data_IF_468070998899
#
_entry.id   IF_468070998899
#
_cell.length_a   1.000
_cell.length_b   1.000
_cell.length_c   1.000
_cell.angle_alpha   90.00
_cell.angle_beta   90.00
_cell.angle_gamma   90.00
#
_symmetry.space_group_name_H-M   'P 1'
#
loop_
_entity.id
_entity.type
_entity.pdbx_description
1 polymer ?
#
# COMPACT_ATOMS: atom_id res chain seq x y z
N UNK A 1 27.72 0.49 5.87
CA UNK A 1 28.50 1.51 6.49
C UNK A 1 27.26 2.15 7.64
N UNK A 2 27.28 2.34 8.59
CA UNK A 2 26.34 3.08 9.56
C UNK A 2 26.89 3.68 10.54
N UNK A 3 26.20 5.28 11.31
CA UNK A 3 26.78 5.27 12.20
C UNK A 3 28.07 6.14 12.27
N UNK A 4 28.33 6.60 11.14
CA UNK A 4 29.55 7.43 10.90
C UNK A 4 29.26 9.39 11.20
N UNK A 5 30.36 9.81 12.18
CA UNK A 5 30.25 10.73 12.73
C UNK A 5 30.39 11.61 11.54
N UNK A 6 29.50 12.86 11.85
CA UNK A 6 29.12 14.07 10.68
C UNK A 6 27.54 13.37 9.52
N UNK A 7 27.63 12.36 9.81
CA UNK A 7 26.15 11.52 9.03
C UNK A 7 25.29 11.76 9.55
N UNK A 8 24.07 12.22 9.05
CA UNK A 8 22.67 12.11 9.76
C UNK A 8 22.17 10.96 10.46
N UNK A 9 21.26 10.65 11.50
CA UNK A 9 20.40 9.43 11.74
C UNK A 9 18.90 9.43 11.34
N UNK A 10 18.81 8.07 10.97
CA UNK A 10 17.08 8.28 10.31
C UNK A 10 16.03 7.93 11.77
N UNK A 11 16.72 7.82 13.00
CA UNK A 11 15.67 7.96 14.23
C UNK A 11 16.15 9.33 15.03
N UNK A 12 16.67 10.01 14.42
CA UNK A 12 17.15 11.43 14.97
C UNK A 12 17.04 12.53 13.91
N UNK A 13 16.35 12.50 12.85
CA UNK A 13 16.97 13.52 11.20
C UNK A 13 17.00 14.62 11.91
N UNK A 14 17.90 15.39 11.71
CA UNK A 14 18.40 16.74 11.90
C UNK A 14 18.36 17.53 10.18
N UNK A 15 19.33 17.01 9.45
CA UNK A 15 19.64 17.81 7.92
C UNK A 15 19.23 16.96 6.93
N UNK A 16 19.95 15.82 6.15
CA UNK A 16 20.18 15.53 5.19
C UNK A 16 19.30 14.60 5.13
N UNK A 17 19.03 13.32 5.97
CA UNK A 17 18.11 12.40 6.09
C UNK A 17 16.05 13.69 6.53
N UNK A 18 16.14 14.27 7.44
CA UNK A 18 15.18 15.12 7.42
C UNK A 18 14.64 15.80 6.44
N UNK A 19 15.85 16.69 5.72
CA UNK A 19 15.54 17.06 4.14
C UNK A 19 14.67 16.09 3.09
N UNK A 20 16.00 15.16 3.24
CA UNK A 20 15.25 13.43 1.90
C UNK A 20 13.68 13.55 2.62
N UNK A 21 12.87 13.28 3.62
CA UNK A 21 12.11 12.96 4.14
C UNK A 21 11.21 14.51 3.86
N UNK A 22 11.37 15.08 3.80
CA UNK A 22 10.64 16.27 3.29
C UNK A 22 10.19 15.97 2.21
N UNK A 23 11.42 15.91 1.13
CA UNK A 23 11.07 16.04 -0.46
C UNK A 23 9.97 15.18 -0.52
N UNK A 24 10.35 13.79 -0.26
CA UNK A 24 9.24 12.32 0.20
C UNK A 24 7.68 13.39 0.15
N UNK A 25 7.80 13.90 1.68
CA UNK A 25 6.52 14.47 1.70
C UNK A 25 5.88 15.45 0.99
N UNK A 26 6.34 16.71 0.40
CA UNK A 26 6.28 17.31 -0.67
C UNK A 26 5.93 16.44 -1.73
N UNK A 27 6.77 15.73 -2.61
CA UNK A 27 6.50 15.24 -3.55
C UNK A 27 5.16 14.55 -3.75
N UNK A 28 4.99 13.32 -2.81
CA UNK A 28 3.38 13.03 -2.45
C UNK A 28 2.03 13.61 -1.61
N UNK A 29 2.75 15.50 -1.78
CA UNK A 29 1.56 15.85 -0.60
C UNK A 29 0.94 15.43 0.58
N UNK A 30 1.84 14.64 1.29
CA UNK A 30 1.52 14.06 2.97
C UNK A 30 1.96 15.45 3.94
N UNK A 31 1.64 15.84 4.77
CA UNK A 31 2.23 16.36 5.63
C UNK A 31 3.55 15.83 6.50
N UNK A 32 3.79 15.04 6.50
CA UNK A 32 5.38 14.01 6.91
C UNK A 32 5.04 12.77 6.10
N UNK A 33 6.47 12.55 5.78
CA UNK A 33 6.67 11.60 5.28
C UNK A 33 8.16 10.36 6.25
N UNK A 34 8.17 9.36 6.26
CA UNK A 34 9.15 8.36 7.44
C UNK A 34 9.80 7.44 6.34
N UNK A 35 11.01 7.30 5.78
CA UNK A 35 11.32 6.23 5.32
C UNK A 35 11.95 5.17 6.17
N UNK A 36 11.15 4.14 5.86
CA UNK A 36 11.47 2.57 5.99
C UNK A 36 12.44 1.87 5.22
N UNK A 37 13.27 0.82 6.00
CA UNK A 37 14.24 0.54 5.61
C UNK A 37 14.72 -1.35 6.22
N UNK A 38 13.16 -1.61 6.50
CA UNK A 38 12.68 -2.75 7.06
C UNK A 38 11.13 -3.04 6.81
N UNK A 39 11.36 -2.06 5.43
CA UNK A 39 9.95 -2.30 4.59
C UNK A 39 8.78 -1.57 5.47
N UNK A 40 7.77 -2.10 4.03
CA UNK A 40 6.22 -1.83 4.92
C UNK A 40 5.84 -2.59 6.04
N UNK A 41 6.74 -3.56 6.60
CA UNK A 41 6.40 -4.24 7.86
C UNK A 41 6.55 -3.60 8.83
N UNK A 42 8.12 -2.74 8.69
CA UNK A 42 7.84 -1.88 10.12
C UNK A 42 7.42 -0.58 10.69
N UNK A 43 6.66 -0.15 8.80
CA UNK A 43 5.94 0.60 8.41
C UNK A 43 4.42 0.56 9.39
N UNK A 44 4.04 -0.37 8.94
CA UNK A 44 3.10 -1.29 9.23
C UNK A 44 2.51 -1.14 10.77
N UNK A 45 3.77 -1.46 11.48
CA UNK A 45 3.76 -2.07 13.17
C UNK A 45 3.78 -0.81 13.62
N UNK A 46 4.67 0.37 12.90
CA UNK A 46 4.52 1.82 13.60
C UNK A 46 3.37 2.07 13.18
N UNK A 47 2.41 2.14 12.15
CA UNK A 47 1.31 3.10 12.18
C UNK A 47 0.10 2.86 12.94
N UNK A 48 -0.18 0.73 13.35
CA UNK A 48 -0.59 0.72 14.60
C UNK A 48 -0.32 1.23 15.81
N UNK A 49 1.27 0.76 16.03
CA UNK A 49 1.46 1.26 17.60
C UNK A 49 1.54 2.68 18.04
N UNK A 50 1.01 3.63 16.47
CA UNK A 50 0.62 4.90 16.79
C UNK A 50 -0.92 5.79 16.86
N UNK A 51 -1.37 4.79 16.41
CA UNK A 51 -3.03 4.40 16.67
C UNK A 51 -3.65 3.90 17.65
N UNK A 52 -3.15 2.96 17.95
CA UNK A 52 -3.77 1.90 18.75
C UNK A 52 -3.25 1.91 20.03
N UNK A 53 -3.98 2.09 21.87
CA UNK A 53 -2.99 1.67 22.36
C UNK A 53 -3.13 0.17 23.08
N UNK A 54 -1.94 0.06 23.48
CA UNK A 54 -1.71 -1.72 23.98
C UNK A 54 -3.05 -2.18 24.90
N UNK A 55 -3.74 -3.20 24.17
CA UNK A 55 -4.60 -4.30 24.47
C UNK A 55 -6.11 -3.48 24.18
N UNK A 56 -5.87 -2.39 23.50
CA UNK A 56 -7.06 -1.44 22.34
C UNK A 56 -7.85 -3.07 21.42
N UNK A 57 -8.68 -1.62 20.45
CA UNK A 57 -9.17 -2.58 19.56
C UNK A 57 -9.07 -1.64 18.44
N UNK A 58 -9.24 -2.65 17.15
CA UNK A 58 -8.70 -2.06 15.64
C UNK A 58 -9.41 -2.78 15.00
N UNK A 59 -10.48 -1.96 13.60
CA UNK A 59 -10.88 -2.82 13.09
C UNK A 59 -10.24 -2.79 11.93
N UNK A 60 -10.18 -4.13 11.08
CA UNK A 60 -9.25 -4.53 9.46
C UNK A 60 -9.53 -5.44 9.02
N UNK A 61 -9.16 -5.04 7.90
CA UNK A 61 -9.58 -6.33 6.24
C UNK A 61 -8.79 -7.44 6.84
N UNK A 62 -9.59 -8.46 6.66
CA UNK A 62 -9.61 -9.88 6.82
C UNK A 62 -8.47 -10.04 5.67
N UNK A 63 -8.23 -9.75 4.36
CA UNK A 63 -7.31 -9.63 3.51
C UNK A 63 -6.05 -8.95 3.68
N UNK A 64 -5.71 -8.46 5.05
CA UNK A 64 -4.54 -7.47 5.54
C UNK A 64 -3.52 -8.52 5.34
N UNK A 65 -2.09 -7.72 4.94
CA UNK A 65 -0.81 -8.23 5.12
C UNK A 65 -0.86 -9.07 6.30
N UNK A 66 0.38 -10.28 6.58
CA UNK A 66 0.55 -10.27 7.78
C UNK A 66 1.38 -9.88 8.76
N UNK A 67 1.96 -8.78 8.42
CA UNK A 67 2.61 -8.00 9.01
C UNK A 67 1.71 -7.29 10.29
N UNK A 68 0.02 -6.92 9.44
CA UNK A 68 -0.85 -6.43 10.61
C UNK A 68 -1.00 -7.31 11.66
N UNK A 69 -1.23 -8.91 11.41
CA UNK A 69 -1.90 -9.61 12.19
C UNK A 69 -0.42 -9.55 13.63
N UNK A 70 0.64 -9.58 13.20
CA UNK A 70 2.32 -9.61 13.77
C UNK A 70 2.10 -8.01 14.76
N UNK A 71 1.25 -7.04 14.03
CA UNK A 71 1.23 -5.50 15.11
C UNK A 71 0.08 -6.19 15.95
N UNK A 72 -0.93 -7.11 15.66
CA UNK A 72 -1.86 -7.26 16.48
C UNK A 72 -1.66 -7.19 17.62
N UNK A 73 -1.05 -9.15 17.16
CA UNK A 73 0.11 -9.91 18.28
C UNK A 73 0.83 -9.12 19.52
N UNK A 74 1.78 -8.46 19.02
CA UNK A 74 2.93 -7.85 19.56
C UNK A 74 2.57 -6.39 20.54
N UNK A 75 1.08 -6.00 20.02
CA UNK A 75 0.19 -4.92 20.95
C UNK A 75 -0.50 -5.48 21.73
N UNK A 76 -0.54 -6.87 22.01
CA UNK A 76 -2.10 -7.60 22.66
C UNK A 76 -3.14 -6.86 22.13
N UNK A 77 -3.75 -6.46 20.85
CA UNK A 77 -4.64 -5.64 20.46
C UNK A 77 -6.04 -7.19 20.49
N UNK A 78 -7.01 -6.22 20.34
CA UNK A 78 -8.27 -6.85 19.97
C UNK A 78 -8.74 -6.85 18.60
N UNK A 79 -8.95 -7.42 17.73
CA UNK A 79 -9.34 -7.05 16.21
C UNK A 79 -10.47 -7.94 16.01
N UNK A 80 -10.93 -6.60 15.05
CA UNK A 80 -12.52 -6.96 14.69
C UNK A 80 -12.36 -6.62 12.86
N UNK A 81 -12.82 -7.75 12.57
CA UNK A 81 -12.75 -7.91 10.81
C UNK A 81 -14.22 -7.18 9.86
N UNK A 82 -12.92 -6.74 9.25
CA UNK A 82 -13.75 -6.45 7.88
C UNK A 82 -13.42 -7.66 7.02
N UNK A 83 -14.70 -7.90 6.15
CA UNK A 83 -14.62 -8.45 5.03
C UNK A 83 -14.53 -8.14 4.26
N UNK A 84 -13.41 -8.67 2.49
CA UNK A 84 -13.77 -7.76 1.28
C UNK A 84 -14.74 -8.26 0.62
N UNK A 85 -16.48 -7.88 0.00
CA UNK A 85 -16.39 -8.81 -1.37
C UNK A 85 -15.48 -9.92 -1.50
N UNK A 86 -16.24 -10.96 -2.36
CA UNK A 86 -15.63 -12.20 -3.26
C UNK A 86 -15.98 -12.00 -4.47
N UNK A 87 -15.14 -12.14 -5.47
CA UNK A 87 -15.08 -12.32 -6.92
C UNK A 87 -15.22 -13.05 -7.54
N UNK A 88 -16.46 -14.32 -7.34
CA UNK A 88 -16.17 -15.79 -7.56
C UNK A 88 -15.58 -16.22 -9.39
N UNK A 89 -15.97 -15.28 -9.90
CA UNK A 89 -15.36 -15.90 -11.40
C UNK A 89 -14.28 -15.24 -11.47
N UNK A 90 -13.33 -14.82 -10.64
CA UNK A 90 -11.80 -14.73 -10.85
C UNK A 90 -11.55 -15.19 -9.31
N UNK A 91 -12.07 -16.16 -8.60
CA UNK A 91 -11.49 -16.40 -7.62
C UNK A 91 -10.34 -15.43 -6.02
N UNK A 92 -11.02 -14.17 -6.36
CA UNK A 92 -10.00 -12.96 -5.76
C UNK A 92 -11.28 -12.14 -5.07
N UNK A 93 -10.27 -11.32 -3.77
CA UNK A 93 -10.77 -10.39 -3.06
C UNK A 93 -11.56 -9.26 -4.07
N UNK A 94 -12.62 -8.60 -3.77
CA UNK A 94 -13.20 -7.13 -4.21
C UNK A 94 -13.14 -6.47 -3.34
N UNK A 95 -13.35 -5.22 -3.21
CA UNK A 95 -13.20 -4.16 -2.08
C UNK A 95 -13.95 -4.10 -0.36
N UNK A 96 -13.43 -3.48 0.28
CA UNK A 96 -14.12 -3.28 1.38
C UNK A 96 -15.58 -2.44 1.26
N UNK A 97 -16.68 -2.80 2.26
CA UNK A 97 -17.84 -1.81 1.57
C UNK A 97 -17.96 -0.56 2.40
N UNK A 98 -18.21 0.45 2.58
CA UNK A 98 -17.95 1.81 3.05
C UNK A 98 -19.36 1.16 4.23
N UNK A 99 -20.49 0.91 3.28
CA UNK A 99 -22.01 0.46 4.34
C UNK A 99 -21.03 -0.06 5.32
N UNK A 100 -20.35 -1.55 5.11
CA UNK A 100 -19.99 -2.22 5.83
C UNK A 100 -19.01 -1.90 7.00
N UNK A 101 -18.30 -0.97 6.81
CA UNK A 101 -17.49 0.18 8.00
C UNK A 101 -18.37 1.02 8.27
N UNK A 102 -19.15 1.52 8.05
CA UNK A 102 -20.19 2.01 8.98
C UNK A 102 -21.32 1.27 9.83
N UNK A 103 -21.53 0.41 9.30
CA UNK A 103 -22.53 -0.81 10.37
C UNK A 103 -21.75 -1.20 11.59
N UNK A 104 -20.23 -1.77 10.85
CA UNK A 104 -19.22 -2.32 12.35
C UNK A 104 -18.71 -1.32 12.95
N UNK A 105 -19.00 0.06 12.81
CA UNK A 105 -18.76 1.42 13.55
C UNK A 105 -19.60 1.48 14.73
N UNK A 106 -20.82 1.51 13.98
CA UNK A 106 -21.71 1.09 15.05
C UNK A 106 -22.13 0.40 16.22
N UNK A 107 -21.65 -0.74 15.34
CA UNK A 107 -21.96 -2.03 16.94
C UNK A 107 -20.69 -2.36 17.44
N UNK A 108 -19.21 -1.91 17.57
CA UNK A 108 -18.28 -1.55 17.90
C UNK A 108 -17.52 -0.05 18.08
N UNK A 109 -18.13 1.01 19.21
CA UNK A 109 -17.73 2.31 19.89
C UNK A 109 -16.38 2.37 19.57
N UNK A 110 -15.87 1.45 20.56
CA UNK A 110 -14.49 1.32 21.30
C UNK A 110 -13.45 0.87 19.68
N UNK A 111 -13.64 1.27 19.00
CA UNK A 111 -12.60 1.19 17.85
C UNK A 111 -11.67 2.14 18.27
N UNK A 112 -10.67 2.32 18.05
CA UNK A 112 -9.32 2.97 18.48
C UNK A 112 -8.75 3.59 16.48
N UNK A 113 -9.10 2.06 15.69
CA UNK A 113 -8.72 2.58 14.52
C UNK A 113 -8.71 1.88 13.58
N UNK A 114 -9.05 2.26 11.81
CA UNK A 114 -9.54 1.06 10.58
C UNK A 114 -8.56 0.86 10.21
N UNK A 115 -8.29 -0.16 9.70
CA UNK A 115 -7.09 -0.40 8.78
C UNK A 115 -7.75 -1.47 7.33
N UNK A 116 -7.38 -0.88 6.80
CA UNK A 116 -7.64 -1.13 5.01
C UNK A 116 -6.53 -1.47 4.22
N UNK A 117 -6.65 -2.61 3.05
CA UNK A 117 -5.44 -2.97 2.01
C UNK A 117 -6.17 -2.26 0.98
N UNK A 118 -5.23 -0.82 0.38
CA UNK A 118 -6.30 -0.51 -0.84
C UNK A 118 -4.66 -0.02 -1.61
N UNK A 119 -3.95 -0.66 -2.71
CA UNK A 119 -4.92 -1.20 -3.62
C UNK A 119 -4.24 -3.05 -2.75
N UNK A 120 -5.32 -4.06 -3.02
CA UNK A 120 -5.08 -5.38 -2.94
C UNK A 120 -3.78 -5.75 -3.99
N UNK A 121 -3.12 -6.62 -3.79
CA UNK A 121 -2.11 -7.61 -4.35
C UNK A 121 -2.72 -7.94 -5.58
N UNK A 122 -3.97 -8.01 -6.44
CA UNK A 122 -3.99 -8.25 -7.19
C UNK A 122 -4.67 -6.90 -8.11
N UNK A 123 -4.70 -5.40 -7.14
CA UNK A 123 -5.03 -4.38 -7.85
C UNK A 123 -6.54 -3.99 -7.81
N UNK A 124 -7.28 -4.39 -6.92
CA UNK A 124 -8.30 -3.91 -6.44
C UNK A 124 -8.46 -2.52 -5.48
N UNK A 125 -9.36 -1.31 -5.64
CA UNK A 125 -9.15 -0.24 -5.22
C UNK A 125 -10.89 -0.16 -4.50
N UNK A 126 -10.54 -0.16 -2.99
CA UNK A 126 -11.71 0.28 -2.43
C UNK A 126 -11.98 1.54 -2.84
N UNK A 127 -13.04 2.06 -2.39
CA UNK A 127 -13.70 3.73 -2.18
C UNK A 127 -13.07 4.18 -0.74
N UNK A 128 -11.66 4.77 -0.84
CA UNK A 128 -10.95 5.45 0.44
C UNK A 128 -11.42 6.35 1.07
N UNK A 129 -12.22 7.37 -0.15
CA UNK A 129 -12.66 8.77 0.71
C UNK A 129 -13.69 8.34 1.48
N UNK A 130 -15.00 7.83 1.03
CA UNK A 130 -16.34 7.28 1.49
C UNK A 130 -15.78 6.69 2.54
N UNK A 131 -14.99 5.57 2.56
CA UNK A 131 -14.56 5.09 3.88
C UNK A 131 -14.13 5.78 4.93
N UNK A 132 -12.61 6.85 4.26
CA UNK A 132 -12.45 7.64 5.08
C UNK A 132 -13.42 9.04 6.19
N UNK A 133 -14.04 9.21 5.57
CA UNK A 133 -15.22 10.28 5.80
C UNK A 133 -16.30 9.62 6.96
N UNK A 134 -16.47 7.98 6.83
CA UNK A 134 -17.14 6.92 7.70
C UNK A 134 -16.61 7.05 9.01
N UNK A 135 -14.92 7.14 8.72
CA UNK A 135 -14.11 6.88 10.12
C UNK A 135 -13.97 7.58 10.48
N UNK A 136 -13.82 8.91 10.06
CA UNK A 136 -13.39 10.43 10.85
C UNK A 136 -14.75 10.90 11.05
N UNK A 137 -15.98 10.30 11.12
CA UNK A 137 -17.28 10.40 11.74
C UNK A 137 -17.20 9.91 13.11
N UNK A 138 -16.38 9.26 13.43
CA UNK A 138 -16.28 8.66 14.92
C UNK A 138 -14.75 9.61 15.78
N UNK A 139 -14.23 10.45 14.41
CA UNK A 139 -13.22 10.95 15.24
C UNK A 139 -11.79 9.93 15.23
N UNK A 140 -11.75 9.04 14.75
CA UNK A 140 -10.42 7.87 14.83
C UNK A 140 -9.93 7.81 13.33
N UNK A 141 -9.11 7.53 13.09
CA UNK A 141 -7.43 7.65 12.10
C UNK A 141 -8.05 6.03 11.02
N UNK A 142 -7.83 6.47 9.70
CA UNK A 142 -7.77 5.71 9.20
C UNK A 142 -6.58 4.98 8.13
N UNK A 143 -5.85 3.93 8.61
CA UNK A 143 -4.46 3.47 8.21
C UNK A 143 -4.62 2.89 6.57
N UNK A 144 -4.36 3.37 5.89
CA UNK A 144 -3.97 2.19 4.60
C UNK A 144 -2.60 1.66 4.50
N UNK A 145 -2.78 0.18 4.08
CA UNK A 145 -1.94 -0.11 3.30
C UNK A 145 -1.64 -0.27 1.84
N UNK A 146 -1.06 0.81 1.39
CA UNK A 146 -1.01 1.08 -0.12
C UNK A 146 0.39 0.79 -0.43
N UNK A 147 0.63 -0.60 -0.02
CA UNK A 147 1.76 -1.25 -0.31
C UNK A 147 2.04 -1.47 -1.80
N UNK A 148 0.99 -1.74 -2.67
CA UNK A 148 1.31 -2.02 -4.14
C UNK A 148 1.16 -0.98 -5.36
N UNK A 149 0.50 0.62 -4.56
CA UNK A 149 -0.01 1.59 -5.36
C UNK A 149 1.02 3.06 -4.95
N UNK A 150 2.07 2.51 -4.99
CA UNK A 150 3.31 3.88 -4.62
C UNK A 150 3.90 4.77 -5.65
N UNK A 151 3.20 3.92 -7.65
CA UNK A 151 2.90 4.60 -8.61
C UNK A 151 1.67 6.01 -8.50
N UNK A 152 1.08 5.39 -7.93
CA UNK A 152 -0.34 5.96 -7.94
C UNK A 152 -0.59 7.88 -8.27
N UNK A 153 0.38 8.15 -7.73
CA UNK A 153 0.65 9.63 -7.71
C UNK A 153 1.40 10.33 -8.81
N UNK A 154 1.83 9.32 -10.09
CA UNK A 154 2.40 9.63 -10.66
C UNK A 154 2.03 9.76 -12.54
N UNK A 155 0.73 9.32 -12.63
CA UNK A 155 0.14 9.24 -13.58
C UNK A 155 -1.11 9.45 -13.73
N UNK A 156 -2.23 9.72 -13.63
CA UNK A 156 -3.81 10.56 -14.12
C UNK A 156 -4.50 8.87 -14.74
N UNK A 157 -3.39 8.02 -15.33
CA UNK A 157 -3.66 6.62 -15.66
C UNK A 157 -4.10 6.02 -14.81
N UNK A 158 -3.59 5.95 -14.04
CA UNK A 158 -3.58 4.75 -12.23
C UNK A 158 -4.67 5.56 -11.34
N UNK A 159 -5.29 4.49 -10.75
CA UNK A 159 -6.19 4.84 -9.34
C UNK A 159 -5.48 5.99 -8.72
N UNK A 160 -6.57 6.92 -8.08
CA UNK A 160 -6.03 8.13 -6.91
C UNK A 160 -5.26 7.42 -5.50
N UNK A 161 -4.33 7.84 -5.54
CA UNK A 161 -3.66 7.30 -3.98
C UNK A 161 -4.50 7.80 -2.85
N UNK A 162 -4.77 7.03 -1.77
CA UNK A 162 -4.97 7.07 -0.40
C UNK A 162 -4.57 8.34 0.19
N UNK A 163 -3.38 8.89 0.11
CA UNK A 163 -2.82 10.21 0.58
C UNK A 163 -3.69 11.09 -0.20
N UNK A 164 -4.60 11.06 -1.06
CA UNK A 164 -4.94 12.56 -1.56
C UNK A 164 -6.68 11.69 -1.07
N UNK A 165 -6.82 11.24 -0.54
CA UNK A 165 -8.13 10.21 -0.65
C UNK A 165 -8.75 10.34 1.26
N UNK A 166 -8.03 11.28 2.04
CA UNK A 166 -8.19 11.60 3.10
C UNK A 166 -8.01 10.41 4.61
N UNK A 167 -7.13 9.37 3.60
CA UNK A 167 -6.08 8.53 4.74
C UNK A 167 -5.40 9.48 5.66
N UNK A 168 -5.35 8.49 7.17
CA UNK A 168 -4.56 9.63 7.84
C UNK A 168 -3.26 9.22 7.73
N UNK A 169 -3.09 7.95 7.61
CA UNK A 169 -1.64 7.15 7.21
C UNK A 169 -1.74 6.74 6.25
N UNK A 170 -0.55 6.09 5.52
CA UNK A 170 -0.51 5.56 4.06
C UNK A 170 0.87 4.74 4.37
N UNK A 171 0.98 3.45 3.96
CA UNK A 171 2.17 2.83 3.58
C UNK A 171 2.58 2.82 2.33
N UNK A 172 3.54 2.68 2.13
CA UNK A 172 3.61 2.33 0.58
C UNK A 172 5.24 1.71 0.43
N UNK A 173 5.25 0.60 -0.24
CA UNK A 173 6.37 -0.48 -0.90
C UNK A 173 6.65 -0.01 -1.71
N UNK A 174 8.37 0.67 -1.87
CA UNK A 174 8.85 1.80 -2.88
C UNK A 174 9.24 0.34 -3.96
N UNK A 175 9.99 -0.33 -3.39
CA UNK A 175 10.21 -1.25 -4.10
C UNK A 175 9.56 -2.35 -5.00
N UNK A 176 8.29 -2.51 -4.79
CA UNK A 176 7.65 -3.50 -5.35
C UNK A 176 7.00 -2.63 -7.06
N UNK A 177 6.72 -1.14 -6.91
CA UNK A 177 6.12 -0.66 -8.43
C UNK A 177 6.96 0.13 -8.73
N UNK A 178 8.16 0.81 -8.14
CA UNK A 178 9.27 1.74 -8.18
C UNK A 178 10.74 1.47 -8.00
N UNK A 179 11.50 2.27 -9.17
CA UNK A 179 12.67 1.68 -8.83
C UNK A 179 13.32 2.11 -7.81
N UNK A 180 13.23 1.26 -6.57
CA UNK A 180 14.32 1.60 -5.21
C UNK A 180 14.39 -0.33 -4.88
N UNK A 181 15.30 -0.30 -3.95
CA UNK A 181 15.99 -1.47 -3.49
C UNK A 181 15.00 -2.22 -2.38
N UNK A 182 14.60 -3.21 -2.41
CA UNK A 182 14.02 -4.45 -1.75
C UNK A 182 13.94 -4.19 0.16
N UNK A 183 12.73 -4.11 0.38
CA UNK A 183 13.04 -3.55 1.53
C UNK A 183 12.94 -1.90 1.65
N UNK A 184 12.53 -1.13 0.42
CA UNK A 184 12.63 0.52 1.00
C UNK A 184 10.96 0.56 0.57
N UNK A 185 10.57 1.88 2.05
CA UNK A 185 9.54 2.08 2.20
C UNK A 185 8.96 3.42 2.41
N UNK A 186 8.09 3.99 2.52
CA UNK A 186 7.23 5.42 2.87
C UNK A 186 6.45 5.05 3.68
N UNK A 187 6.21 5.50 5.35
CA UNK A 187 4.69 6.07 5.84
C UNK A 187 4.79 7.59 5.65
N UNK A 188 3.40 7.60 5.52
CA UNK A 188 2.85 9.43 5.16
C UNK A 188 1.87 9.30 5.98
N UNK A 189 2.45 10.67 6.75
CA UNK A 189 1.22 11.07 7.36
C UNK A 189 0.36 12.41 7.00
N UNK A 190 -0.58 11.73 6.83
CA UNK A 190 -1.68 12.95 5.98
C UNK A 190 -2.79 13.84 6.90
N UNK A 191 -2.53 13.17 8.02
CA UNK A 191 -3.35 14.38 8.94
C UNK A 191 -2.81 14.69 10.61
N UNK A 192 -3.39 15.26 11.21
CA UNK A 192 -3.28 16.01 12.61
C UNK A 192 -3.75 15.04 13.69
N UNK A 193 -4.87 13.87 12.90
CA UNK A 193 -5.73 12.72 14.06
C UNK A 193 -4.05 12.02 14.69
N UNK A 194 -3.03 11.67 13.72
CA UNK A 194 -1.93 11.17 14.61
C UNK A 194 -0.75 11.46 14.75
N UNK A 195 -0.22 11.50 15.56
CA UNK A 195 0.99 12.14 16.46
C UNK A 195 2.24 11.62 15.33
N UNK A 196 3.13 13.07 15.08
CA UNK A 196 4.29 12.52 14.23
C UNK A 196 5.67 12.17 14.69
N UNK A 197 5.24 12.34 16.28
CA UNK A 197 6.31 12.07 17.54
C UNK A 197 6.14 10.89 18.00
N UNK A 198 4.76 10.06 17.62
CA UNK A 198 4.25 8.86 18.17
C UNK A 198 4.79 7.74 16.97
N UNK A 199 4.78 8.35 15.55
CA UNK A 199 5.22 8.02 14.60
C UNK A 199 6.47 7.34 14.30
N UNK A 200 7.59 8.44 14.82
CA UNK A 200 8.63 8.41 14.81
C UNK A 200 9.49 7.34 16.12
N UNK A 201 8.89 8.05 17.12
CA UNK A 201 9.05 6.72 18.21
C UNK A 201 8.95 5.15 18.13
N UNK A 202 7.77 4.84 17.15
CA UNK A 202 7.85 3.36 16.45
C UNK A 202 8.88 2.79 15.84
N UNK A 203 8.87 3.86 14.80
CA UNK A 203 9.73 3.63 13.79
C UNK A 203 11.31 3.11 14.14
N UNK A 204 11.78 4.19 15.36
CA UNK A 204 12.81 3.59 16.18
C UNK A 204 12.76 2.66 16.36
N UNK A 205 11.77 2.30 17.24
CA UNK A 205 11.42 0.79 18.00
C UNK A 205 11.60 -0.34 16.69
N UNK A 206 11.02 -0.27 15.94
CA UNK A 206 10.49 -1.35 14.80
C UNK A 206 11.68 -1.44 13.69
N UNK A 207 12.67 -0.01 13.73
CA UNK A 207 13.42 -0.70 12.54
C UNK A 207 15.10 -0.96 13.48
N UNK A 208 15.97 -1.29 12.62
CA UNK A 208 17.45 -1.49 12.61
C UNK A 208 17.86 -0.44 13.40
N UNK A 209 18.35 0.05 14.83
CA UNK A 209 19.29 0.53 15.32
C UNK A 209 20.33 1.00 14.51
N UNK A 210 21.03 0.29 13.51
CA UNK A 210 22.21 0.74 12.67
C UNK A 210 21.01 0.61 11.18
N UNK A 211 20.35 1.41 10.38
CA UNK A 211 19.85 1.65 9.72
C UNK A 211 20.81 2.22 8.46
N UNK A 212 20.40 1.04 7.18
CA UNK A 212 21.49 0.93 5.98
C UNK A 212 21.22 2.54 5.19
N UNK A 213 22.16 3.10 5.17
CA UNK A 213 22.08 4.28 3.92
C UNK A 213 22.19 3.86 2.63
N UNK A 214 22.71 2.82 2.72
CA UNK A 214 21.96 2.07 0.72
C UNK A 214 21.01 2.38 0.74
N UNK A 215 20.41 1.80 1.62
CA UNK A 215 18.32 1.60 1.45
C UNK A 215 18.00 2.89 1.37
N UNK A 216 18.66 3.98 2.40
CA UNK A 216 17.72 5.04 2.56
C UNK A 216 18.58 6.17 1.05
N UNK A 217 19.42 5.74 0.61
CA UNK A 217 19.95 6.75 -0.58
C UNK A 217 19.00 6.25 -1.65
N UNK A 218 18.72 4.46 -1.87
CA UNK A 218 17.82 4.46 -2.84
C UNK A 218 16.43 4.86 -2.85
N UNK A 219 16.07 4.79 -1.27
CA UNK A 219 14.39 5.43 -1.68
C UNK A 219 14.87 7.54 -2.38
N UNK A 220 15.64 8.18 -1.35
CA UNK A 220 16.14 9.56 -1.94
C UNK A 220 16.05 10.07 -3.39
N UNK A 221 17.18 8.26 -3.85
CA UNK A 221 17.70 8.46 -5.44
C UNK A 221 15.98 8.36 -6.34
N UNK A 222 15.10 7.71 -5.79
CA UNK A 222 13.71 7.15 -6.17
C UNK A 222 12.78 8.85 -6.26
N UNK A 223 12.78 9.19 -5.07
CA UNK A 223 12.08 10.25 -5.07
C UNK A 223 12.05 11.45 -5.94
N UNK A 224 14.11 11.56 -6.19
CA UNK A 224 14.88 12.34 -7.38
C UNK A 224 14.53 12.00 -8.38
N UNK A 225 14.32 10.90 -8.72
CA UNK A 225 14.41 10.23 -10.17
C UNK A 225 12.79 10.49 -10.37
N UNK A 226 11.51 10.46 -9.26
CA UNK A 226 10.01 10.45 -9.96
C UNK A 226 9.75 12.01 -9.53
N UNK A 227 10.34 12.98 -8.89
CA UNK A 227 10.27 14.10 -8.86
C UNK A 227 10.82 14.95 -10.23
N UNK A 228 11.14 14.83 -11.36
CA UNK A 228 11.85 15.23 -13.00
C UNK A 228 11.57 13.85 -13.82
N UNK A 229 11.21 13.47 -13.64
CA UNK A 229 11.52 12.29 -14.64
C UNK A 229 10.12 11.44 -14.76
N UNK A 230 9.63 11.40 -14.10
CA UNK A 230 8.25 10.25 -13.89
C UNK A 230 7.15 10.43 -14.86
N UNK A 231 6.99 11.76 -15.16
CA UNK A 231 5.79 11.99 -16.60
C UNK A 231 5.78 11.58 -17.91
N UNK A 232 7.54 11.96 -18.19
CA UNK A 232 8.67 10.88 -19.20
C UNK A 232 8.48 9.64 -19.05
N UNK A 233 8.33 9.01 -18.08
CA UNK A 233 8.37 7.41 -17.22
C UNK A 233 7.29 6.92 -18.07
N UNK A 234 6.33 7.63 -17.18
CA UNK A 234 4.94 6.87 -17.70
C UNK A 234 3.84 7.79 -18.75
N UNK A 235 4.41 8.40 -19.81
CA UNK A 235 4.02 8.90 -21.21
C UNK A 235 4.85 7.75 -21.60
N UNK A 236 6.01 7.02 -21.57
CA UNK A 236 6.76 5.96 -22.64
C UNK A 236 6.02 4.64 -21.98
N UNK A 237 6.02 4.37 -20.82
CA UNK A 237 5.13 2.98 -20.15
C UNK A 237 3.69 2.61 -20.47
N UNK A 238 2.90 3.61 -20.42
CA UNK A 238 1.42 3.48 -20.65
C UNK A 238 1.09 2.95 -22.05
N UNK A 239 1.70 3.52 -23.32
CA UNK A 239 1.34 3.03 -24.45
C UNK A 239 1.79 1.32 -24.50
N UNK A 240 2.96 1.04 -23.95
CA UNK A 240 3.87 -0.50 -23.95
C UNK A 240 2.59 -1.24 -23.29
N UNK A 241 2.41 -0.41 -21.49
CA UNK A 241 1.83 -1.44 -21.25
C UNK A 241 0.24 -1.95 -21.99
N UNK A 242 -0.45 -0.60 -22.53
CA UNK A 242 -2.10 -0.90 -22.41
C UNK A 242 -1.86 -1.88 -24.31
N UNK A 243 -0.50 -2.28 -25.19
CA UNK A 243 -0.33 -2.52 -26.11
C UNK A 243 0.00 -4.43 -25.87
N UNK A 244 0.42 -4.29 -24.51
CA UNK A 244 0.85 -5.66 -24.75
C UNK A 244 -0.68 -6.36 -23.47
N UNK A 245 -1.60 -5.42 -22.74
CA UNK A 245 -2.43 -5.97 -22.70
C UNK A 245 -3.78 -5.91 -23.70
N UNK A 246 -3.57 -5.31 -24.89
CA UNK A 246 -4.52 -5.74 -25.95
C UNK A 246 -4.13 -6.43 -26.76
N UNK A 247 -2.78 -7.79 -26.74
CA UNK A 247 -2.16 -8.15 -27.18
C UNK A 247 -2.78 -9.50 -26.55
N UNK A 248 -3.00 -9.45 -24.92
CA UNK A 248 -3.07 -10.35 -24.40
C UNK A 248 -4.66 -10.80 -24.34
N UNK A 249 -5.68 -10.02 -24.44
CA UNK A 249 -7.16 -9.97 -24.71
C UNK A 249 -7.35 -11.02 -25.97
N UNK A 250 -6.43 -11.01 -27.17
CA UNK A 250 -6.73 -11.49 -28.03
C UNK A 250 -5.91 -13.32 -28.09
N UNK A 251 -5.53 -13.66 -26.67
CA UNK A 251 -5.70 -15.10 -26.82
C UNK A 251 -6.59 -15.33 -26.00
N UNK A 252 -7.26 -16.71 -26.87
CA UNK A 252 -8.37 -17.73 -26.99
C UNK A 252 -8.68 -18.12 -25.44
N UNK A 253 -7.36 -18.60 -24.57
CA UNK A 253 -7.98 -19.90 -23.85
C UNK A 253 -7.66 -18.88 -22.44
N UNK A 254 -7.55 -17.30 -22.42
CA UNK A 254 -6.97 -16.96 -21.35
C UNK A 254 -8.46 -15.51 -20.69
N UNK A 255 -8.71 -15.15 -19.78
CA UNK A 255 -9.19 -13.55 -19.64
C UNK A 255 -8.44 -12.75 -18.79
N UNK A 256 -7.43 -11.76 -19.59
CA UNK A 256 -7.37 -10.57 -18.65
C UNK A 256 -8.13 -9.52 -17.78
N UNK A 257 -8.01 -9.53 -17.02
CA UNK A 257 -8.99 -8.85 -15.48
C UNK A 257 -8.74 -7.07 -16.12
N UNK A 258 -9.71 -6.62 -15.81
CA UNK A 258 -9.69 -5.17 -16.01
C UNK A 258 -10.46 -4.38 -15.69
N UNK A 259 -11.05 -3.13 -16.03
CA UNK A 259 -11.57 -2.01 -15.41
C UNK A 259 -13.11 -2.36 -15.41
N UNK A 260 -13.06 -3.65 -15.96
CA UNK A 260 -14.60 -4.12 -16.17
C UNK A 260 -15.42 -4.68 -14.94
N UNK A 261 -14.47 -4.85 -13.98
CA UNK A 261 -14.80 -5.23 -12.81
C UNK A 261 -15.26 -4.46 -11.62
N UNK A 262 -15.14 -3.04 -12.12
CA UNK A 262 -15.25 -1.59 -11.51
C UNK A 262 -16.83 -2.02 -10.98
N UNK A 263 -17.58 -1.32 -10.40
CA UNK A 263 -18.30 -0.82 -9.91
C UNK A 263 -19.08 -2.18 -9.42
N UNK A 264 -18.48 -3.57 -9.27
CA UNK A 264 -19.64 -4.68 -9.02
C UNK A 264 -18.18 -4.95 -7.68
N UNK A 265 -19.08 -5.62 -6.85
CA UNK A 265 -18.16 -6.68 -5.39
C UNK A 265 -17.36 -5.80 -4.48
N UNK A 266 -17.72 -3.96 -4.69
CA UNK A 266 -16.99 -3.29 -3.97
C UNK A 266 -16.04 -2.80 -4.67
N UNK A 267 -15.21 -3.12 -5.45
CA UNK A 267 -14.61 -2.60 -6.49
C UNK A 267 -14.86 -1.00 -7.07
N UNK A 268 -14.21 0.08 -6.71
CA UNK A 268 -14.05 1.56 -6.76
C UNK A 268 -13.39 1.51 -7.74
N UNK A 269 -12.55 1.63 -8.03
CA UNK A 269 -11.47 0.96 -9.22
C UNK A 269 -10.23 -0.22 -9.62
N UNK A 270 -9.62 -0.04 -10.02
CA UNK A 270 -8.14 -1.28 -10.44
C UNK A 270 -7.56 -0.83 -11.24
N UNK A 271 -6.29 -0.54 -10.48
CA UNK A 271 -4.69 -0.73 -11.33
C UNK A 271 -4.64 -1.60 -12.53
N UNK A 272 -4.51 -1.04 -13.50
CA UNK A 272 -4.62 -1.95 -15.22
C UNK A 272 -2.92 -2.31 -15.16
N UNK A 273 -1.79 -1.72 -13.87
CA UNK A 273 -0.86 -2.25 -14.21
C UNK A 273 -0.43 -3.58 -13.67
N UNK A 274 -0.99 -4.27 -12.87
CA UNK A 274 -1.45 -5.44 -12.74
C UNK A 274 -2.27 -6.31 -13.78
N UNK A 275 -1.11 -7.53 -14.31
CA UNK A 275 -1.58 -8.02 -15.13
C UNK A 275 -2.34 -9.39 -14.97
N UNK A 276 -3.76 -9.46 -14.36
CA UNK A 276 -4.09 -10.72 -14.18
C UNK A 276 -5.02 -11.27 -15.26
N UNK A 277 -4.16 -12.56 -15.36
CA UNK A 277 -4.89 -13.64 -16.31
C UNK A 277 -5.51 -14.79 -15.85
N UNK A 278 -6.56 -14.69 -15.95
CA UNK A 278 -7.71 -15.81 -15.61
C UNK A 278 -7.54 -16.92 -17.02
N UNK A 279 -7.47 -18.32 -16.21
CA UNK A 279 -7.64 -19.55 -17.59
C UNK A 279 -9.05 -19.50 -17.88
N UNK A 280 -9.26 -19.79 -18.65
CA UNK A 280 -11.17 -19.73 -18.84
C UNK A 280 -11.62 -21.91 -18.90
N UNK A 281 -12.94 -21.58 -18.32
CA UNK A 281 -13.53 -22.92 -18.29
C UNK A 281 -13.12 -23.59 -19.45
N UNK A 282 -13.28 -24.87 -19.20
CA UNK A 282 -12.87 -25.92 -20.22
C UNK A 282 -11.26 -26.49 -20.40
N UNK A 283 -10.42 -25.38 -19.72
CA UNK A 283 -8.75 -25.78 -20.33
C UNK A 283 -8.47 -26.29 -19.24
N UNK A 284 -7.97 -27.84 -19.49
CA UNK A 284 -7.18 -28.58 -18.21
C UNK A 284 -6.03 -27.99 -17.71
N UNK A 285 -5.92 -27.11 -17.16
CA UNK A 285 -4.61 -26.09 -16.85
C UNK A 285 -5.05 -25.23 -15.37
N UNK A 286 -4.62 -25.25 -14.72
CA UNK A 286 -4.51 -24.67 -13.52
C UNK A 286 -3.53 -23.30 -13.52
N UNK A 287 -3.87 -22.36 -12.76
CA UNK A 287 -3.16 -20.94 -12.68
C UNK A 287 -1.52 -21.34 -12.10
N UNK A 288 -1.68 -22.46 -11.28
CA UNK A 288 -0.18 -22.42 -10.63
C UNK A 288 0.81 -23.60 -11.74
N UNK A 289 -0.08 -24.47 -12.65
CA UNK A 289 0.77 -24.82 -13.50
C UNK A 289 0.83 -23.93 -14.68
N UNK A 290 0.31 -22.84 -15.02
CA UNK A 290 0.25 -21.88 -16.04
C UNK A 290 1.78 -21.18 -15.59
N UNK A 291 2.10 -20.85 -14.48
CA UNK A 291 2.60 -19.97 -13.53
C UNK A 291 4.14 -20.43 -13.46
N UNK A 292 4.25 -22.05 -13.50
CA UNK A 292 5.51 -22.93 -13.33
C UNK A 292 5.89 -23.09 -15.10
N UNK A 293 5.32 -23.12 -15.75
CA UNK A 293 5.36 -23.01 -17.20
C UNK A 293 6.20 -21.64 -17.97
N UNK A 294 5.23 -20.71 -17.54
CA UNK A 294 5.86 -19.26 -17.94
C UNK A 294 7.26 -18.98 -17.19
N UNK A 295 7.30 -19.58 -15.73
CA UNK A 295 8.56 -19.76 -14.92
C UNK A 295 9.69 -20.43 -15.49
N UNK A 296 9.26 -21.65 -15.68
CA UNK A 296 10.65 -22.52 -16.17
C UNK A 296 10.97 -22.25 -18.01
N UNK A 297 9.73 -22.19 -18.44
CA UNK A 297 10.45 -21.62 -20.08
C UNK A 297 10.30 -20.28 -20.71
N UNK A 298 9.77 -19.66 -20.06
CA UNK A 298 9.60 -18.32 -20.53
C UNK A 298 10.24 -17.49 -19.46
N UNK A 299 11.30 -18.06 -18.31
CA UNK A 299 11.86 -16.62 -17.39
C UNK A 299 10.82 -15.75 -16.90
N UNK A 300 9.31 -15.73 -17.09
CA UNK A 300 8.51 -14.92 -16.40
C UNK A 300 8.24 -15.18 -14.98
N UNK A 301 8.32 -14.48 -14.06
CA UNK A 301 7.75 -14.23 -12.40
C UNK A 301 6.27 -13.68 -12.07
#
# INVERSE_FOLDING_TARGET
ITEIEGFDNLHHPETIIKNAQKNAADLYGSSESFFSVNGSTAALLSAISACVKPGGKIFLGRNCHKSVYHGIYLRGLKSVYLYPSFIHEFHMNGGISPKDVREALKREPDIEAVLITSPTYDGVVSDVREISEIVHEKGIPLIVDEAHGAHFMFSDFFPKSAVCLGADLVIQSLHKTLPSLTQTALLHRCSERVSGKAIQKFMGIYQSSSPSYLLMASIDWCIGFLATEAEKFYQSYIPKLMKMRENLEKLQNFYLVGKEITGRNQVYDFDLSKILICIKSGIMMSGHELSSILREYDHLE
#
